data_IF_244195720114
#
_entry.id   IF_244195720114
#
_cell.length_a   1.000
_cell.length_b   1.000
_cell.length_c   1.000
_cell.angle_alpha   90.00
_cell.angle_beta   90.00
_cell.angle_gamma   90.00
#
_symmetry.space_group_name_H-M   'P 1'
#
loop_
_entity.id
_entity.type
_entity.pdbx_description
1 polymer ?
#
# COMPACT_ATOMS: atom_id res chain seq x y z
N UNK A 1 -2.03 -12.68 -19.79
CA UNK A 1 -0.59 -11.76 -18.98
C UNK A 1 -0.88 -11.61 -17.97
N UNK A 2 -0.31 -12.74 -16.96
CA UNK A 2 -0.25 -12.42 -15.71
C UNK A 2 0.10 -10.76 -15.13
N UNK A 3 -0.86 -10.01 -14.66
CA UNK A 3 0.07 -9.39 -13.40
C UNK A 3 -0.10 -9.49 -12.60
N UNK A 4 1.24 -9.39 -11.75
CA UNK A 4 1.49 -9.75 -10.27
C UNK A 4 1.05 -8.88 -9.63
N UNK A 5 0.57 -10.09 -8.53
CA UNK A 5 -0.57 -9.28 -7.60
C UNK A 5 0.33 -8.58 -6.62
N UNK A 6 -0.17 -7.67 -6.66
CA UNK A 6 0.13 -6.62 -4.91
C UNK A 6 1.06 -7.26 -4.07
N UNK A 7 2.21 -6.65 -3.36
CA UNK A 7 2.69 -7.48 -2.67
C UNK A 7 2.39 -6.81 -1.33
N UNK A 8 2.71 -5.01 -1.49
CA UNK A 8 2.40 -4.54 -0.18
C UNK A 8 1.37 -3.18 -0.66
N UNK A 9 0.84 -2.61 0.57
CA UNK A 9 0.04 -1.56 0.46
C UNK A 9 0.63 -0.27 1.13
N UNK A 10 0.40 0.43 0.67
CA UNK A 10 0.49 1.90 1.70
C UNK A 10 -0.82 2.31 2.19
N UNK A 11 -0.72 2.32 3.90
CA UNK A 11 -1.92 2.58 4.40
C UNK A 11 -2.16 4.11 4.98
N UNK A 12 -2.84 4.72 5.62
CA UNK A 12 -3.03 5.80 6.30
C UNK A 12 -3.93 5.39 7.47
N UNK A 13 -4.02 5.14 8.57
CA UNK A 13 -4.87 4.97 9.75
C UNK A 13 -5.67 6.09 10.17
N UNK A 14 -6.69 5.85 10.80
CA UNK A 14 -7.39 6.88 11.06
C UNK A 14 -7.06 8.59 11.68
N UNK A 15 -6.50 8.39 12.68
CA UNK A 15 -5.56 9.25 13.04
C UNK A 15 -5.11 10.19 12.20
N UNK A 16 -5.28 10.26 10.92
CA UNK A 16 -4.65 10.70 9.79
C UNK A 16 -3.40 11.17 9.40
N UNK A 17 -2.83 10.78 10.57
CA UNK A 17 -0.99 11.49 10.87
C UNK A 17 -0.06 10.14 10.33
N UNK A 18 -0.48 8.98 11.28
CA UNK A 18 0.38 7.68 10.82
C UNK A 18 -0.15 6.65 9.32
N UNK A 19 0.79 6.91 8.73
CA UNK A 19 1.38 6.00 7.77
C UNK A 19 2.48 4.62 7.72
N UNK A 20 1.58 3.71 7.11
CA UNK A 20 2.62 2.69 6.63
C UNK A 20 1.95 1.82 5.61
N UNK A 21 3.49 1.03 5.60
CA UNK A 21 3.57 -0.12 4.23
C UNK A 21 3.43 -1.12 5.19
N UNK A 22 2.56 -1.86 4.53
CA UNK A 22 2.22 -3.05 5.11
C UNK A 22 2.04 -4.38 4.11
N UNK A 23 2.06 -5.89 4.29
CA UNK A 23 2.01 -6.77 3.57
C UNK A 23 0.06 -6.71 2.86
N UNK A 24 -0.12 -6.83 1.69
CA UNK A 24 -1.30 -6.98 1.49
C UNK A 24 -2.01 -7.99 2.13
N UNK A 25 -1.43 -9.48 2.72
CA UNK A 25 -1.75 -10.51 3.38
C UNK A 25 -2.34 -10.35 4.70
N UNK A 26 -2.23 -8.68 4.93
CA UNK A 26 -2.27 -8.12 6.39
C UNK A 26 -3.09 -7.53 6.51
N UNK A 27 -4.08 -6.84 5.52
CA UNK A 27 -5.16 -6.27 4.95
C UNK A 27 -6.10 -7.10 5.04
N UNK A 28 -7.19 -7.25 5.85
CA UNK A 28 -8.36 -7.67 6.13
C UNK A 28 -9.27 -7.66 4.83
N UNK A 29 -10.13 -8.12 4.15
CA UNK A 29 -11.26 -8.44 2.98
C UNK A 29 -11.04 -7.27 2.62
N UNK A 30 -9.20 -7.23 1.66
CA UNK A 30 -9.26 -6.49 0.98
C UNK A 30 -8.76 -7.64 -0.44
N UNK A 31 -9.83 -7.09 -1.78
CA UNK A 31 -9.40 -7.67 -3.30
C UNK A 31 -8.88 -6.34 -3.88
N UNK A 32 -7.77 -6.53 -4.33
CA UNK A 32 -7.05 -5.22 -5.44
C UNK A 32 -7.66 -5.41 -6.40
N UNK A 33 -8.25 -5.90 -6.95
CA UNK A 33 -9.50 -6.29 -8.33
C UNK A 33 -10.52 -5.60 -7.91
N UNK A 34 -11.31 -5.20 -6.79
CA UNK A 34 -12.56 -4.62 -6.54
C UNK A 34 -11.91 -2.75 -6.36
N UNK A 35 -12.29 -2.00 -7.41
CA UNK A 35 -12.51 -0.46 -7.77
C UNK A 35 -12.77 0.06 -6.47
N UNK A 36 -13.57 -0.45 -5.56
CA UNK A 36 -14.37 -0.03 -4.28
C UNK A 36 -13.39 -0.09 -3.38
N UNK A 37 -12.45 -0.71 -3.28
CA UNK A 37 -11.38 -0.99 -2.14
C UNK A 37 -10.17 -0.10 -2.00
N UNK A 38 -10.34 0.89 -2.91
CA UNK A 38 -9.73 2.43 -3.29
C UNK A 38 -9.96 3.72 -2.64
N UNK A 39 -11.69 3.20 -2.37
CA UNK A 39 -12.71 4.42 -2.34
C UNK A 39 -12.31 4.85 -0.91
N UNK A 40 -11.60 6.28 -1.08
CA UNK A 40 -11.12 6.87 0.22
C UNK A 40 -12.35 6.92 1.69
N UNK A 41 -13.26 6.75 1.05
CA UNK A 41 -14.72 6.56 2.45
C UNK A 41 -14.86 5.37 2.97
N UNK A 42 -13.49 4.03 2.35
CA UNK A 42 -13.53 2.76 2.81
C UNK A 42 -12.96 2.74 3.88
N UNK A 43 -12.72 2.12 4.71
CA UNK A 43 -11.73 1.77 5.68
C UNK A 43 -11.51 0.21 5.73
N UNK A 44 -10.07 -0.63 5.76
CA UNK A 44 -9.86 -1.53 5.74
C UNK A 44 -9.72 -2.23 7.27
N UNK A 45 -9.40 -3.46 7.58
CA UNK A 45 -8.88 -3.93 8.93
C UNK A 45 -7.34 -3.91 8.39
N UNK A 46 -6.38 -3.34 9.17
CA UNK A 46 -4.92 -3.74 8.87
C UNK A 46 -4.20 -4.25 10.17
N UNK A 47 -3.65 -5.57 9.91
CA UNK A 47 -2.70 -5.72 11.01
C UNK A 47 -1.61 -4.75 10.91
N UNK A 48 -1.27 -4.96 12.76
CA UNK A 48 0.03 -4.00 13.21
C UNK A 48 0.43 -4.72 14.58
N UNK A 49 1.15 -5.16 14.00
CA UNK A 49 2.20 -5.58 15.83
C UNK A 49 2.80 -4.54 16.18
N UNK A 50 2.97 -4.60 17.36
CA UNK A 50 3.63 -3.22 18.14
C UNK A 50 5.21 -4.03 18.41
N UNK A 51 5.95 -2.72 19.59
CA UNK A 51 7.15 -3.45 19.81
C UNK A 51 7.07 -4.45 21.07
N UNK A 52 5.92 -4.53 21.60
CA UNK A 52 6.32 -5.72 22.64
C UNK A 52 5.96 -7.11 21.66
N UNK A 53 5.37 -7.17 20.87
CA UNK A 53 5.01 -8.30 19.84
C UNK A 53 3.63 -8.58 19.75
N UNK A 54 2.72 -7.83 20.23
CA UNK A 54 1.23 -7.73 20.18
C UNK A 54 0.89 -7.68 18.98
N UNK A 55 0.25 -8.13 18.16
CA UNK A 55 -0.76 -7.73 16.90
C UNK A 55 -2.49 -7.74 16.99
N UNK A 56 -2.79 -6.79 16.60
CA UNK A 56 -3.84 -5.99 16.32
C UNK A 56 -4.37 -5.50 15.05
N UNK A 57 -6.00 -5.50 14.74
CA UNK A 57 -6.03 -5.09 14.02
C UNK A 57 -6.81 -3.55 14.11
N UNK A 58 -6.55 -2.83 13.24
CA UNK A 58 -6.46 -1.81 13.22
C UNK A 58 -6.90 -0.60 11.80
N UNK A 59 -8.55 0.44 11.85
CA UNK A 59 -8.98 0.86 10.48
C UNK A 59 -7.91 1.56 9.95
N UNK A 60 -7.78 1.42 8.90
CA UNK A 60 -7.00 2.13 8.09
C UNK A 60 -7.54 2.51 6.88
N UNK A 61 -7.11 3.28 5.72
CA UNK A 61 -7.62 3.46 4.09
C UNK A 61 -5.94 3.15 3.60
N UNK A 62 -6.77 2.63 2.38
CA UNK A 62 -5.50 2.23 0.86
C UNK A 62 -5.41 3.33 0.03
N UNK A 63 -4.19 3.85 -0.08
CA UNK A 63 -3.73 4.59 -1.25
C UNK A 63 -3.03 4.24 -2.06
N UNK A 64 -2.44 3.31 -1.98
CA UNK A 64 -1.31 3.04 -2.94
C UNK A 64 -0.95 1.40 -3.01
N UNK A 65 -0.97 1.08 -3.63
CA UNK A 65 -0.22 -0.12 -3.93
C UNK A 65 1.08 -0.78 -4.49
N UNK A 66 1.89 -0.94 -3.80
CA UNK A 66 3.19 -0.97 -4.93
C UNK A 66 3.41 -3.23 -5.10
N UNK A 67 3.65 -3.45 -6.09
CA UNK A 67 4.08 -4.48 -6.40
C UNK A 67 5.46 -4.79 -6.94
N UNK A 68 5.98 -5.96 -6.40
CA UNK A 68 7.44 -6.03 -7.39
C UNK A 68 7.14 -6.21 -9.45
N UNK A 69 6.87 -5.06 -9.12
CA UNK A 69 7.19 -4.96 -11.35
C UNK A 69 8.86 -4.41 -11.22
N UNK A 70 9.48 -5.47 -10.93
CA UNK A 70 10.55 -5.34 -12.25
C UNK A 70 10.32 -4.55 -13.25
N UNK A 71 9.72 -4.07 -13.82
CA UNK A 71 9.62 -2.89 -15.14
C UNK A 71 10.35 -1.70 -14.42
N UNK A 72 11.88 -1.57 -14.20
CA UNK A 72 12.43 -0.43 -14.67
C UNK A 72 11.77 0.39 -15.50
N UNK A 73 11.04 1.51 -14.09
CA UNK A 73 10.97 2.95 -14.79
C UNK A 73 11.96 3.86 -15.24
N UNK A 74 12.45 3.38 -16.24
CA UNK A 74 13.13 3.94 -17.00
C UNK A 74 12.81 5.53 -16.64
N UNK A 75 13.00 6.40 -15.85
CA UNK A 75 12.88 7.67 -16.03
C UNK A 75 13.29 8.51 -16.97
N UNK A 76 12.93 9.10 -18.16
CA UNK A 76 13.65 9.24 -19.35
C UNK A 76 14.89 9.90 -18.77
N UNK A 77 16.53 9.76 -19.30
CA UNK A 77 17.33 10.78 -17.92
C UNK A 77 16.88 12.07 -18.97
N UNK A 78 16.81 12.84 -17.60
CA UNK A 78 16.89 14.09 -17.14
C UNK A 78 18.13 14.73 -17.97
N UNK A 79 18.41 14.89 -19.01
CA UNK A 79 19.98 15.56 -19.59
C UNK A 79 19.88 16.55 -18.58
N UNK A 80 20.39 16.70 -17.52
CA UNK A 80 20.63 18.14 -16.68
C UNK A 80 22.33 18.81 -17.65
N UNK A 81 21.75 19.77 -18.81
CA UNK A 81 22.53 20.31 -19.51
C UNK A 81 23.07 21.22 -18.14
N UNK A 82 24.71 21.27 -18.25
CA UNK A 82 25.42 22.16 -17.22
C UNK A 82 25.42 23.06 -17.93
N UNK A 83 24.94 24.53 -17.67
CA UNK A 83 25.48 25.60 -18.22
C UNK A 83 26.94 26.26 -18.20
#
# INVERSE_FOLDING_TARGET
MSLSAPDFAYVRYKDNISCAVVPVTDVKDFAPENAQDFDSRICHHVKWTDAEGEADFYPARIFVLGGSSQKKWSLPARSCNKI
#
